data_IF_292264923870
#
_entry.id   IF_292264923870
#
_cell.length_a   1.000
_cell.length_b   1.000
_cell.length_c   1.000
_cell.angle_alpha   90.00
_cell.angle_beta   90.00
_cell.angle_gamma   90.00
#
_symmetry.space_group_name_H-M   'P 1'
#
loop_
_entity.id
_entity.type
_entity.pdbx_description
1 polymer ?
#
# COMPACT_ATOMS: atom_id res chain seq x y z
N UNK A 1 30.48 28.76 6.74
CA UNK A 1 29.45 27.74 7.02
C UNK A 1 28.02 28.44 6.13
N UNK A 2 27.59 28.32 5.31
CA UNK A 2 26.07 29.06 4.63
C UNK A 2 24.80 28.76 5.92
N UNK A 3 24.58 29.89 5.87
CA UNK A 3 23.34 30.15 6.91
C UNK A 3 21.58 29.16 6.49
N UNK A 4 21.69 28.52 7.74
CA UNK A 4 20.82 27.51 7.29
C UNK A 4 19.63 27.87 7.53
N UNK A 5 18.65 28.20 6.93
CA UNK A 5 17.09 29.13 6.78
C UNK A 5 16.04 28.26 8.05
N UNK A 6 15.59 29.12 8.52
CA UNK A 6 14.51 28.63 9.72
C UNK A 6 13.40 28.09 9.60
N UNK A 7 12.13 27.41 9.68
CA UNK A 7 11.21 27.41 8.99
C UNK A 7 10.31 28.01 10.64
N UNK A 8 9.20 28.49 10.32
CA UNK A 8 8.58 29.23 11.42
C UNK A 8 7.72 28.24 11.65
N UNK A 9 6.91 27.46 11.03
CA UNK A 9 5.76 26.03 11.61
C UNK A 9 6.90 25.06 10.58
N UNK A 10 7.25 24.31 11.64
CA UNK A 10 7.26 22.64 12.26
C UNK A 10 6.81 22.21 12.95
N UNK A 11 5.93 21.04 12.65
CA UNK A 11 5.32 20.35 13.57
C UNK A 11 6.62 19.20 14.20
N UNK A 12 6.16 18.88 15.66
CA UNK A 12 7.03 17.67 16.17
C UNK A 12 6.80 16.51 15.84
N UNK A 13 7.55 15.47 14.85
CA UNK A 13 7.72 14.33 14.66
C UNK A 13 7.01 13.60 15.99
N UNK A 14 6.27 12.51 15.51
CA UNK A 14 5.89 11.43 16.14
C UNK A 14 6.59 10.38 16.54
N UNK A 15 6.81 9.68 17.79
CA UNK A 15 7.99 8.63 18.16
C UNK A 15 7.65 7.38 16.72
N UNK A 16 6.31 7.00 16.51
CA UNK A 16 6.22 6.12 15.41
C UNK A 16 5.74 6.58 14.33
N UNK A 17 5.99 7.81 13.85
CA UNK A 17 5.94 8.28 12.44
C UNK A 17 7.48 8.38 11.02
N UNK A 18 7.01 7.57 10.05
CA UNK A 18 7.85 7.72 9.32
C UNK A 18 8.96 9.03 8.94
N UNK A 19 10.33 9.07 8.15
CA UNK A 19 10.75 10.03 8.32
C UNK A 19 9.89 11.06 7.23
N UNK A 20 9.87 10.07 5.61
CA UNK A 20 9.53 10.77 4.93
C UNK A 20 7.75 11.25 4.99
N UNK A 21 6.92 11.08 6.06
CA UNK A 21 5.71 11.57 6.20
C UNK A 21 5.88 13.12 7.14
N UNK A 22 6.87 12.89 8.20
CA UNK A 22 7.32 14.28 8.80
C UNK A 22 7.66 15.20 8.17
N UNK A 23 8.38 15.15 7.02
CA UNK A 23 8.71 15.90 6.05
C UNK A 23 7.52 16.43 5.33
N UNK A 24 6.63 15.11 4.62
CA UNK A 24 5.73 16.23 3.77
C UNK A 24 4.49 17.06 4.64
N UNK A 25 4.34 16.13 6.07
CA UNK A 25 3.44 17.48 7.01
C UNK A 25 4.20 18.61 7.19
N UNK A 26 5.50 18.77 7.48
CA UNK A 26 6.52 20.55 7.70
C UNK A 26 6.05 20.94 6.20
N UNK A 27 6.44 20.46 4.95
CA UNK A 27 6.28 20.82 3.57
C UNK A 27 4.63 21.13 3.50
N UNK A 28 3.51 20.65 3.65
CA UNK A 28 2.48 21.05 3.61
C UNK A 28 2.05 22.11 4.33
N UNK A 29 2.50 22.25 5.52
CA UNK A 29 2.15 24.01 5.92
C UNK A 29 2.79 25.08 5.23
N UNK A 30 3.32 24.92 4.43
CA UNK A 30 4.09 25.84 3.28
C UNK A 30 3.47 25.55 2.19
N UNK A 31 2.48 24.67 1.81
CA UNK A 31 1.42 24.43 0.34
C UNK A 31 2.80 23.92 -0.47
N UNK A 32 3.64 23.20 0.14
CA UNK A 32 4.91 23.00 -1.20
C UNK A 32 5.62 21.16 -1.08
N UNK A 33 6.37 21.01 -1.69
CA UNK A 33 7.09 19.24 -1.32
C UNK A 33 8.51 19.55 -0.30
N UNK A 34 8.84 18.46 -0.20
CA UNK A 34 9.98 18.12 0.56
C UNK A 34 11.02 19.07 -0.08
N UNK A 35 11.40 18.59 -1.29
CA UNK A 35 12.24 19.10 -2.28
C UNK A 35 12.04 20.45 -2.61
N UNK A 36 11.28 21.08 -2.73
CA UNK A 36 11.33 22.68 -2.18
C UNK A 36 11.55 23.07 -1.32
N UNK A 37 11.41 22.44 0.13
CA UNK A 37 11.84 22.85 1.54
C UNK A 37 13.76 23.08 1.55
N UNK A 38 13.51 21.68 1.32
CA UNK A 38 15.35 20.94 1.18
C UNK A 38 15.63 22.58 0.54
N UNK A 39 15.78 22.54 -0.91
CA UNK A 39 15.80 23.49 -1.72
C UNK A 39 15.93 25.15 -1.13
N UNK A 40 14.84 25.56 -0.43
CA UNK A 40 14.81 26.49 0.45
C UNK A 40 15.75 26.62 1.50
N UNK A 41 15.97 26.12 2.55
CA UNK A 41 16.39 25.69 3.73
C UNK A 41 18.38 25.71 3.31
N UNK A 42 18.50 25.42 2.19
CA UNK A 42 20.18 25.16 2.31
C UNK A 42 20.59 26.09 1.24
N UNK A 43 19.53 26.96 0.52
CA UNK A 43 19.94 28.10 -0.40
C UNK A 43 20.34 27.51 -2.08
N UNK A 44 20.24 25.77 -2.26
CA UNK A 44 20.61 25.79 -3.16
C UNK A 44 19.66 24.95 -4.09
N UNK A 45 19.93 24.64 -5.59
CA UNK A 45 18.80 24.12 -6.40
C UNK A 45 19.08 22.50 -6.34
N UNK A 46 18.25 22.15 -5.37
CA UNK A 46 18.77 20.33 -5.26
C UNK A 46 17.47 19.76 -5.93
N UNK A 47 18.03 18.73 -7.42
CA UNK A 47 17.24 18.53 -7.91
C UNK A 47 17.42 16.86 -8.02
N UNK A 48 17.68 16.12 -7.05
CA UNK A 48 18.00 14.69 -6.68
C UNK A 48 16.17 14.13 -6.00
N UNK A 49 15.36 13.36 -6.96
CA UNK A 49 14.38 12.67 -6.35
C UNK A 49 15.23 11.39 -5.47
N UNK A 50 14.98 11.93 -3.93
CA UNK A 50 15.28 10.58 -3.41
C UNK A 50 14.51 9.79 -3.39
N UNK A 51 15.05 8.41 -3.61
CA UNK A 51 14.24 7.00 -3.50
C UNK A 51 14.33 6.64 -1.84
N UNK A 52 13.01 5.85 -2.00
CA UNK A 52 12.52 5.36 -0.90
C UNK A 52 14.21 4.96 -0.01
N UNK A 53 15.06 4.28 -0.17
CA UNK A 53 16.33 4.07 0.14
C UNK A 53 16.76 5.27 1.36
N UNK A 54 17.06 6.55 0.56
CA UNK A 54 17.37 7.48 1.15
C UNK A 54 16.89 8.25 1.58
N UNK A 55 15.19 8.16 1.66
CA UNK A 55 14.45 9.00 2.40
C UNK A 55 14.07 8.29 4.05
N UNK A 56 13.92 7.12 4.19
CA UNK A 56 13.12 6.01 4.71
C UNK A 56 13.83 5.30 5.85
N UNK A 57 14.86 4.44 4.57
CA UNK A 57 15.47 3.43 5.16
C UNK A 57 16.95 3.77 6.08
N UNK A 58 17.73 4.78 5.04
CA UNK A 58 19.24 5.14 5.51
C UNK A 58 19.21 6.26 4.68
N UNK A 59 18.39 7.63 5.83
CA UNK A 59 18.65 8.61 4.98
C UNK A 59 20.21 9.69 5.17
N UNK A 60 20.16 10.36 4.32
CA UNK A 60 21.52 11.33 4.08
C UNK A 60 21.97 11.95 5.62
N UNK A 61 22.55 11.71 6.24
CA UNK A 61 22.78 12.22 7.54
C UNK A 61 22.98 13.95 7.60
N UNK A 62 23.49 14.42 6.45
CA UNK A 62 23.67 15.87 6.26
C UNK A 62 22.53 16.60 6.31
N UNK A 63 21.30 16.00 5.31
CA UNK A 63 20.50 16.00 5.14
C UNK A 63 19.11 16.19 6.03
N UNK A 64 19.42 15.12 6.98
CA UNK A 64 18.85 15.15 8.31
C UNK A 64 18.86 16.06 9.20
N UNK A 65 20.45 16.47 9.70
CA UNK A 65 21.20 18.00 10.01
C UNK A 65 20.16 18.86 9.94
N UNK A 66 20.28 18.51 8.58
CA UNK A 66 20.00 20.10 7.97
C UNK A 66 18.57 20.33 8.17
N UNK A 67 17.42 19.49 8.05
CA UNK A 67 16.31 19.32 8.19
C UNK A 67 15.67 19.93 9.98
N UNK A 68 16.72 18.82 10.86
CA UNK A 68 16.59 19.31 12.29
C UNK A 68 16.46 20.64 12.36
N UNK A 69 18.20 21.05 12.06
CA UNK A 69 18.23 22.60 11.85
C UNK A 69 17.24 23.92 12.30
N UNK A 70 16.61 23.85 10.77
CA UNK A 70 15.74 24.36 9.91
C UNK A 70 14.63 24.43 11.12
N UNK A 71 13.91 22.99 11.30
CA UNK A 71 12.57 22.82 12.11
C UNK A 71 13.18 23.20 13.75
N UNK A 72 14.38 23.28 13.92
CA UNK A 72 14.41 23.27 15.52
C UNK A 72 14.29 22.30 16.41
N UNK A 73 14.80 21.07 16.33
CA UNK A 73 14.20 19.46 16.61
C UNK A 73 15.85 18.92 16.65
N UNK A 74 16.41 17.94 17.89
CA UNK A 74 17.27 17.35 17.72
C UNK A 74 17.26 16.18 16.64
N UNK A 75 18.90 16.27 16.10
CA UNK A 75 19.26 15.24 14.97
C UNK A 75 18.37 13.37 15.61
N UNK A 76 18.88 13.52 16.69
CA UNK A 76 18.59 11.90 17.51
C UNK A 76 16.73 11.92 17.04
N UNK A 77 16.01 13.29 17.38
CA UNK A 77 14.71 12.45 17.23
C UNK A 77 14.27 12.47 15.91
N UNK A 78 14.95 12.80 14.70
CA UNK A 78 14.62 12.25 13.03
C UNK A 78 15.66 10.97 12.98
N UNK A 79 16.85 10.77 13.53
CA UNK A 79 17.21 9.67 13.01
C UNK A 79 16.49 8.32 13.78
N UNK A 80 15.40 8.46 14.85
CA UNK A 80 14.72 7.43 15.19
C UNK A 80 13.97 7.33 14.54
N UNK A 81 13.33 7.92 13.56
CA UNK A 81 12.41 7.80 12.45
C UNK A 81 12.96 7.23 10.89
N UNK A 82 13.99 6.50 10.79
CA UNK A 82 14.97 5.98 9.98
C UNK A 82 14.90 4.53 10.54
N UNK A 83 14.05 3.94 8.93
CA UNK A 83 13.60 2.42 9.30
C UNK A 83 14.93 0.99 9.39
N UNK A 84 16.04 2.03 9.20
CA UNK A 84 17.69 1.05 9.50
C UNK A 84 17.62 1.01 10.64
N UNK A 85 17.08 1.60 12.09
CA UNK A 85 17.06 1.50 13.12
C UNK A 85 16.04 -0.15 13.90
N UNK A 86 15.21 0.11 13.01
CA UNK A 86 14.67 -1.21 13.02
C UNK A 86 15.03 -3.16 13.10
N UNK A 87 16.37 -2.74 12.14
CA UNK A 87 17.00 -4.20 12.71
C UNK A 87 16.74 -5.05 11.38
N UNK A 88 15.96 -4.57 10.49
CA UNK A 88 15.42 -5.45 9.09
C UNK A 88 16.10 -4.63 8.20
N UNK A 89 16.20 -5.88 7.06
CA UNK A 89 16.88 -5.77 5.82
C UNK A 89 15.60 -4.82 4.73
N UNK A 90 16.28 -3.67 3.82
CA UNK A 90 15.09 -3.24 3.17
C UNK A 90 14.01 -4.04 2.70
N UNK A 91 14.31 -4.93 1.88
CA UNK A 91 13.14 -5.96 1.53
C UNK A 91 12.49 -6.33 2.53
N UNK A 92 12.12 -5.98 3.92
CA UNK A 92 11.03 -5.71 4.80
C UNK A 92 10.25 -4.99 4.80
N UNK A 93 10.25 -3.88 3.78
CA UNK A 93 9.68 -2.72 3.93
C UNK A 93 9.10 -2.65 2.49
N UNK A 94 8.05 -2.00 2.63
CA UNK A 94 6.98 -1.23 1.34
C UNK A 94 7.85 0.33 1.22
N UNK A 95 8.87 0.36 -0.08
CA UNK A 95 9.26 1.59 -0.55
C UNK A 95 7.96 2.73 -1.44
N UNK A 96 7.01 1.94 -2.40
CA UNK A 96 6.86 3.03 -2.81
C UNK A 96 4.68 3.01 -2.02
N UNK A 97 4.94 4.46 -2.28
CA UNK A 97 3.74 5.23 -1.63
C UNK A 97 2.44 4.40 -2.00
N UNK A 98 2.14 4.16 -2.90
CA UNK A 98 0.69 3.67 -3.68
C UNK A 98 0.68 1.88 -3.17
N UNK A 99 1.48 1.27 -2.58
CA UNK A 99 1.25 0.30 -1.92
C UNK A 99 1.63 0.23 -0.62
N UNK A 100 1.84 1.17 0.19
CA UNK A 100 1.50 1.35 1.34
C UNK A 100 0.14 1.65 1.78
N UNK A 101 -0.30 1.16 2.25
CA UNK A 101 -1.59 1.09 3.12
C UNK A 101 -1.77 1.98 4.52
N UNK A 102 -2.61 2.79 4.66
CA UNK A 102 -3.33 3.68 5.90
C UNK A 102 -4.35 2.95 6.69
N UNK A 103 -4.44 3.21 7.82
CA UNK A 103 -5.21 2.67 8.62
C UNK A 103 -6.35 4.50 8.79
N UNK A 104 -7.30 4.41 8.42
CA UNK A 104 -8.57 5.42 7.96
C UNK A 104 -8.55 6.10 9.38
N UNK A 105 -9.01 4.70 10.17
CA UNK A 105 -9.48 5.05 11.56
C UNK A 105 -8.51 5.64 12.41
N UNK A 106 -7.42 5.44 12.82
CA UNK A 106 -6.15 5.77 13.04
C UNK A 106 -6.05 7.64 12.68
N UNK A 107 -6.30 7.77 11.43
CA UNK A 107 -6.28 9.31 11.03
C UNK A 107 -7.48 10.08 11.47
N UNK A 108 -8.96 9.43 11.83
CA UNK A 108 -9.89 10.19 11.85
C UNK A 108 -9.70 10.60 13.85
N UNK A 109 -8.68 9.58 14.34
CA UNK A 109 -8.39 9.79 15.92
C UNK A 109 -7.11 10.50 15.84
N UNK A 110 -6.87 10.96 14.68
CA UNK A 110 -5.50 12.14 14.64
C UNK A 110 -6.37 13.39 14.41
N UNK A 111 -7.46 13.49 13.13
CA UNK A 111 -8.09 14.56 13.64
C UNK A 111 -9.01 14.68 14.62
N UNK A 112 -9.26 13.80 15.26
CA UNK A 112 -10.38 14.00 16.77
C UNK A 112 -9.15 14.57 17.97
N UNK A 113 -8.26 14.40 17.79
CA UNK A 113 -7.24 14.91 18.76
C UNK A 113 -6.68 16.79 18.08
N UNK A 114 -7.07 16.99 17.28
CA UNK A 114 -6.55 17.96 16.89
C UNK A 114 -5.08 18.03 16.35
N UNK A 115 -4.50 16.70 15.97
CA UNK A 115 -3.26 16.80 14.95
C UNK A 115 -3.43 16.58 14.02
N UNK A 116 -1.94 16.85 13.35
CA UNK A 116 -2.10 16.69 12.03
C UNK A 116 -2.35 14.97 11.82
N UNK A 117 -2.77 14.75 10.28
CA UNK A 117 -2.63 13.19 9.98
C UNK A 117 -1.07 13.07 9.84
N UNK A 118 -0.95 11.61 9.90
CA UNK A 118 0.36 10.82 9.58
C UNK A 118 0.72 9.73 9.71
N UNK A 119 1.85 9.09 8.81
CA UNK A 119 1.67 7.81 8.36
C UNK A 119 2.53 7.32 9.64
N UNK A 120 2.26 6.09 9.97
CA UNK A 120 2.95 5.15 10.91
C UNK A 120 4.17 4.69 10.45
N UNK A 121 5.41 4.43 11.00
CA UNK A 121 6.23 3.72 10.48
C UNK A 121 5.82 2.55 10.58
N UNK A 122 5.53 1.69 11.22
CA UNK A 122 4.93 0.14 11.39
C UNK A 122 3.98 -0.17 9.99
N UNK A 123 2.98 0.50 9.20
CA UNK A 123 2.70 0.32 8.07
C UNK A 123 3.47 0.39 6.49
N UNK A 124 4.88 0.65 7.02
CA UNK A 124 5.55 0.22 5.57
C UNK A 124 6.05 -1.07 5.65
N UNK A 125 5.85 -2.15 6.94
CA UNK A 125 6.15 -3.30 6.88
C UNK A 125 5.51 -4.21 5.91
N UNK A 126 6.40 -5.42 4.92
CA UNK A 126 5.64 -6.28 4.28
C UNK A 126 4.15 -7.21 4.77
N UNK A 127 4.58 -7.08 6.22
CA UNK A 127 3.16 -7.99 6.79
C UNK A 127 2.20 -6.82 7.60
N UNK A 128 2.50 -5.46 7.03
CA UNK A 128 1.29 -4.34 7.48
C UNK A 128 0.15 -4.29 6.44
N UNK A 129 -0.56 -5.62 6.98
CA UNK A 129 -1.85 -5.36 5.87
C UNK A 129 -3.32 -4.74 6.41
N UNK A 130 -3.37 -5.20 8.00
CA UNK A 130 -4.19 -4.88 9.02
C UNK A 130 -3.47 -4.12 10.13
N UNK A 131 -4.29 -2.86 10.81
CA UNK A 131 -4.23 -2.16 11.95
C UNK A 131 -4.24 -2.75 12.97
N UNK A 132 -3.46 -3.22 13.76
CA UNK A 132 -3.42 -3.89 14.99
C UNK A 132 -4.05 -3.20 15.96
N UNK A 133 -4.79 -2.00 15.89
CA UNK A 133 -5.05 -0.99 16.92
C UNK A 133 -6.55 -1.40 16.59
N UNK A 134 -7.48 -1.08 15.51
CA UNK A 134 -8.44 -1.25 14.92
C UNK A 134 -8.84 -2.36 14.07
N UNK A 135 -8.02 -3.51 14.17
CA UNK A 135 -8.27 -4.64 13.45
C UNK A 135 -8.91 -4.31 11.83
N UNK A 136 -8.77 -3.36 11.40
CA UNK A 136 -9.59 -3.42 9.56
C UNK A 136 -8.22 -3.45 8.91
N UNK A 137 -8.37 -3.59 7.96
CA UNK A 137 -7.34 -3.88 6.88
C UNK A 137 -6.60 -2.07 6.48
N UNK A 138 -5.49 -2.13 6.06
CA UNK A 138 -4.84 -0.91 5.56
C UNK A 138 -5.57 -0.65 4.05
N UNK A 139 -5.46 0.52 3.97
CA UNK A 139 -6.33 0.91 2.77
C UNK A 139 -5.62 1.94 1.73
N UNK A 140 -5.25 1.44 0.51
CA UNK A 140 -4.74 2.72 -0.26
C UNK A 140 -5.71 2.92 -1.53
N UNK A 141 -7.08 2.55 -1.58
CA UNK A 141 -7.97 3.12 -1.58
C UNK A 141 -8.86 4.54 -1.37
N UNK A 142 -9.17 5.23 -1.86
CA UNK A 142 -9.80 6.25 -1.28
C UNK A 142 -11.98 5.16 -0.99
N UNK A 143 -12.19 5.61 0.30
CA UNK A 143 -13.31 4.72 0.49
C UNK A 143 -14.70 5.53 -0.32
N UNK A 144 -14.32 6.96 -0.82
CA UNK A 144 -15.52 7.76 -1.57
C UNK A 144 -15.43 7.44 -3.29
N UNK A 145 -14.24 7.45 -3.62
CA UNK A 145 -14.31 7.38 -5.55
C UNK A 145 -13.40 5.74 -5.63
N UNK A 146 -13.47 5.21 -4.83
CA UNK A 146 -12.61 3.83 -4.66
C UNK A 146 -11.22 3.56 -5.59
N UNK A 147 -11.12 4.88 -6.45
CA UNK A 147 -9.60 4.21 -6.91
C UNK A 147 -8.72 4.43 -5.67
N UNK A 148 -8.06 3.36 -6.72
CA UNK A 148 -6.14 3.43 -6.09
C UNK A 148 -5.14 4.29 -6.04
N UNK A 149 -4.54 4.48 -5.13
CA UNK A 149 -3.25 5.91 -5.24
C UNK A 149 -3.01 6.50 -4.16
N UNK A 150 -2.09 7.44 -4.27
CA UNK A 150 -0.95 7.95 -3.61
C UNK A 150 -2.12 9.22 -2.71
N UNK A 151 -2.10 9.20 -1.07
CA UNK A 151 -2.79 10.01 -0.68
C UNK A 151 -2.07 11.11 -0.64
N UNK A 152 -2.34 12.66 -0.61
CA UNK A 152 -1.72 13.78 -0.51
C UNK A 152 -1.87 14.47 0.66
N UNK A 153 -0.40 14.77 1.37
CA UNK A 153 -1.07 15.61 2.56
C UNK A 153 -1.48 16.94 2.36
N UNK A 154 -1.58 17.99 2.55
CA UNK A 154 -2.52 19.26 2.27
C UNK A 154 -3.31 19.73 3.76
N UNK A 155 -2.48 21.17 3.52
CA UNK A 155 -2.73 22.01 4.61
C UNK A 155 -4.75 22.32 4.57
N UNK A 156 -5.03 22.10 5.73
CA UNK A 156 -6.84 22.80 5.43
C UNK A 156 -6.74 24.06 5.80
N UNK A 157 -7.69 24.98 5.62
CA UNK A 157 -7.90 26.04 6.21
C UNK A 157 -7.86 26.29 8.09
N UNK A 158 -8.28 25.74 8.29
CA UNK A 158 -8.19 25.45 10.02
C UNK A 158 -6.60 25.27 10.06
N UNK A 159 -5.62 25.75 9.14
CA UNK A 159 -4.47 25.13 9.56
C UNK A 159 -3.39 23.62 9.56
N UNK A 160 -4.67 22.88 9.84
CA UNK A 160 -4.00 21.39 10.13
C UNK A 160 -3.44 20.42 8.91
N UNK A 161 -2.89 19.88 9.20
CA UNK A 161 -2.79 19.30 7.38
C UNK A 161 -3.67 17.56 8.25
N UNK A 162 -3.67 17.49 6.66
CA UNK A 162 -4.88 15.89 6.45
C UNK A 162 -4.37 15.08 4.72
N UNK A 163 -4.36 13.99 4.95
CA UNK A 163 -4.32 13.53 3.70
C UNK A 163 -5.50 13.60 3.28
N UNK A 164 -5.25 13.63 1.88
CA UNK A 164 -6.44 13.96 1.02
C UNK A 164 -6.17 12.52 -0.15
N UNK A 165 -7.52 12.07 -0.97
CA UNK A 165 -7.19 11.66 -2.06
C UNK A 165 -6.85 12.33 -3.21
N UNK A 166 -6.01 12.19 -3.90
CA UNK A 166 -5.80 12.83 -5.31
C UNK A 166 -6.56 13.09 -6.57
N UNK A 167 -7.86 12.25 -6.16
CA UNK A 167 -8.79 12.16 -7.30
C UNK A 167 -10.12 12.36 -6.88
N UNK A 168 -10.65 12.62 -6.05
CA UNK A 168 -11.80 13.14 -5.83
C UNK A 168 -11.18 14.46 -4.42
N UNK A 169 -10.30 14.93 -3.95
CA UNK A 169 -10.02 15.67 -3.42
C UNK A 169 -10.82 15.77 -1.87
N UNK A 170 -11.50 14.00 -1.12
CA UNK A 170 -11.97 14.33 -0.07
C UNK A 170 -10.68 13.98 1.21
N UNK A 171 -10.97 14.50 1.78
CA UNK A 171 -10.04 13.38 3.21
C UNK A 171 -10.29 12.37 3.37
N UNK A 172 -9.20 11.63 3.85
CA UNK A 172 -8.78 10.10 3.76
C UNK A 172 -9.44 10.17 5.35
N UNK A 173 -10.66 9.24 5.40
CA UNK A 173 -11.60 8.98 6.83
C UNK A 173 -12.13 7.84 6.66
N UNK A 174 -12.33 7.02 8.17
CA UNK A 174 -13.27 5.92 8.25
C UNK A 174 -14.57 6.23 7.87
N UNK A 175 -15.27 7.14 8.19
CA UNK A 175 -16.29 7.94 8.05
C UNK A 175 -16.95 7.65 6.83
N UNK A 176 -18.32 6.44 6.80
CA UNK A 176 -19.32 6.65 6.28
C UNK A 176 -18.59 5.55 5.18
N UNK A 177 -17.60 4.74 5.35
CA UNK A 177 -17.45 2.91 4.56
C UNK A 177 -17.23 1.59 6.35
N UNK A 178 -18.46 1.05 6.12
CA UNK A 178 -18.23 0.33 7.35
C UNK A 178 -17.07 -1.20 7.23
N UNK A 179 -16.31 -0.92 7.70
CA UNK A 179 -15.02 -1.91 7.81
C UNK A 179 -15.25 -3.19 8.57
N UNK A 180 -14.74 -4.55 7.96
CA UNK A 180 -15.08 -5.41 8.25
C UNK A 180 -13.67 -5.75 9.28
N UNK A 181 -13.96 -6.64 10.64
CA UNK A 181 -12.99 -6.61 11.72
C UNK A 181 -12.31 -7.83 10.81
N UNK A 182 -10.60 -7.78 11.49
CA UNK A 182 -10.04 -8.88 10.68
C UNK A 182 -9.11 -9.32 11.41
N UNK A 183 -9.80 -9.23 12.46
CA UNK A 183 -8.64 -9.54 14.00
C UNK A 183 -7.89 -11.41 13.38
N UNK A 184 -8.32 -12.44 12.71
CA UNK A 184 -7.69 -13.46 12.14
C UNK A 184 -6.18 -12.97 11.48
N UNK A 185 -6.35 -12.39 10.74
CA UNK A 185 -5.33 -11.27 9.70
C UNK A 185 -4.15 -10.65 10.44
N UNK A 186 -4.74 -10.18 11.78
CA UNK A 186 -4.05 -10.01 12.30
C UNK A 186 -2.85 -11.05 13.78
N UNK A 187 -3.34 -12.04 13.67
CA UNK A 187 -2.73 -12.94 14.16
C UNK A 187 -1.68 -13.47 13.34
N UNK A 188 -1.85 -13.57 11.61
CA UNK A 188 -1.33 -13.96 10.56
C UNK A 188 -0.30 -13.27 10.68
N UNK A 189 -0.59 -11.99 10.76
CA UNK A 189 0.80 -10.51 10.36
C UNK A 189 1.66 -10.78 11.21
N UNK A 190 0.63 -10.84 12.19
CA UNK A 190 2.03 -10.84 13.87
C UNK A 190 3.09 -12.40 13.69
N UNK A 191 2.22 -13.31 12.74
CA UNK A 191 3.37 -14.70 13.66
C UNK A 191 4.15 -14.80 11.99
N UNK A 192 4.53 -13.90 10.52
CA UNK A 192 4.77 -13.49 9.72
C UNK A 192 6.02 -12.30 10.50
N UNK A 193 5.83 -11.04 11.23
CA UNK A 193 6.34 -10.05 11.74
C UNK A 193 7.85 -11.17 12.47
N UNK A 194 7.02 -11.87 13.85
CA UNK A 194 7.99 -12.48 14.40
C UNK A 194 8.58 -13.21 13.76
N UNK A 195 8.31 -14.22 12.63
CA UNK A 195 9.45 -14.95 11.80
C UNK A 195 10.44 -13.60 11.18
N UNK A 196 10.16 -13.05 10.84
CA UNK A 196 10.76 -11.54 10.43
C UNK A 196 12.00 -11.28 11.08
N UNK A 197 11.05 -11.45 12.22
CA UNK A 197 12.36 -10.36 13.76
C UNK A 197 13.21 -11.25 13.59
N UNK A 198 12.78 -12.65 13.95
CA UNK A 198 13.61 -13.69 14.07
C UNK A 198 15.13 -13.67 13.40
N UNK A 199 14.98 -13.06 12.00
CA UNK A 199 16.11 -13.55 11.38
C UNK A 199 15.89 -14.34 10.07
N UNK A 200 17.60 -15.23 9.96
CA UNK A 200 17.40 -15.86 9.22
C UNK A 200 17.48 -17.39 9.89
N UNK A 201 17.40 -18.44 10.03
CA UNK A 201 16.28 -19.05 8.10
C UNK A 201 14.97 -18.48 8.37
N UNK A 202 14.20 -18.10 8.66
CA UNK A 202 12.82 -17.99 8.77
C UNK A 202 12.40 -16.58 7.88
N UNK A 203 13.38 -15.65 7.88
CA UNK A 203 13.47 -14.49 7.11
C UNK A 203 13.39 -15.00 5.09
N UNK A 204 14.47 -16.09 4.88
CA UNK A 204 14.58 -16.57 3.36
C UNK A 204 13.51 -17.46 3.24
N UNK A 205 13.06 -18.47 4.06
CA UNK A 205 11.72 -18.85 4.20
C UNK A 205 10.19 -18.16 3.83
N UNK A 206 10.56 -17.16 4.17
CA UNK A 206 9.43 -16.07 3.87
C UNK A 206 9.75 -15.55 2.55
N UNK A 207 10.77 -15.11 2.34
CA UNK A 207 10.83 -14.59 0.77
C UNK A 207 10.81 -16.12 -0.15
N UNK A 208 11.33 -17.19 0.42
CA UNK A 208 11.24 -18.12 -1.00
C UNK A 208 9.53 -18.67 -1.06
N UNK A 209 8.72 -18.53 0.19
CA UNK A 209 7.80 -18.44 -0.23
C UNK A 209 6.86 -17.58 -1.27
N UNK A 210 7.15 -16.29 -0.65
CA UNK A 210 6.64 -15.09 -1.48
C UNK A 210 6.88 -15.45 -3.29
N UNK A 211 8.27 -15.54 -3.32
CA UNK A 211 9.03 -15.82 -4.57
C UNK A 211 8.17 -17.14 -5.14
N UNK A 212 7.93 -17.79 -4.80
CA UNK A 212 7.01 -19.36 -5.55
C UNK A 212 5.62 -18.73 -5.82
N UNK A 213 4.60 -18.11 -4.92
CA UNK A 213 3.34 -17.58 -4.86
C UNK A 213 3.52 -16.80 -6.27
N UNK A 214 4.18 -16.11 -6.29
CA UNK A 214 4.28 -14.84 -7.42
C UNK A 214 4.97 -15.48 -8.27
N UNK A 215 5.42 -16.70 -8.92
CA UNK A 215 6.29 -17.07 -9.83
C UNK A 215 5.27 -17.47 -11.08
N UNK A 216 5.68 -17.60 -11.91
CA UNK A 216 4.67 -17.70 -13.26
C UNK A 216 4.30 -19.00 -13.24
N UNK A 217 3.05 -19.51 -13.81
CA UNK A 217 2.66 -20.89 -14.25
C UNK A 217 2.83 -20.80 -15.72
N UNK A 218 2.74 -22.09 -16.34
CA UNK A 218 2.88 -22.62 -17.98
C UNK A 218 2.04 -21.32 -18.66
N UNK A 219 0.82 -20.94 -18.23
CA UNK A 219 -0.08 -19.84 -18.79
C UNK A 219 0.19 -18.73 -18.23
N UNK A 220 1.84 -18.64 -17.78
CA UNK A 220 2.16 -16.64 -17.40
C UNK A 220 1.69 -16.17 -16.55
N UNK A 221 0.75 -16.90 -15.48
CA UNK A 221 -0.19 -16.02 -14.47
C UNK A 221 0.38 -16.64 -13.14
N UNK A 222 0.32 -15.58 -11.96
CA UNK A 222 0.94 -15.71 -10.67
C UNK A 222 0.46 -17.03 -10.23
N UNK A 223 1.60 -18.09 -9.51
CA UNK A 223 1.33 -19.58 -9.09
C UNK A 223 -0.25 -18.86 -8.07
N UNK A 224 -0.42 -18.16 -7.25
CA UNK A 224 -1.18 -17.92 -6.51
C UNK A 224 -2.47 -17.47 -6.44
N UNK A 225 -2.72 -17.22 -7.69
CA UNK A 225 -4.35 -17.49 -9.14
C UNK A 225 -4.58 -18.53 -9.07
N UNK A 226 -3.86 -19.43 -9.18
CA UNK A 226 -4.29 -20.90 -9.69
C UNK A 226 -4.58 -21.80 -8.34
N UNK A 227 -4.66 -21.38 -6.97
CA UNK A 227 -5.36 -21.89 -5.80
C UNK A 227 -6.49 -21.80 -5.03
N UNK A 228 -7.53 -21.34 -6.00
CA UNK A 228 -8.71 -21.17 -5.86
C UNK A 228 -8.97 -20.47 -4.65
N UNK A 229 -8.05 -19.39 -4.04
CA UNK A 229 -8.16 -18.62 -3.33
C UNK A 229 -8.83 -17.54 -3.65
N UNK A 230 -9.72 -17.08 -2.32
CA UNK A 230 -10.78 -16.07 -2.74
C UNK A 230 -9.66 -14.25 -2.77
N UNK A 231 -9.62 -14.02 -4.02
CA UNK A 231 -8.92 -12.88 -4.49
C UNK A 231 -9.18 -11.19 -4.14
N UNK A 232 -8.29 -10.33 -4.34
CA UNK A 232 -8.88 -9.42 -4.09
C UNK A 232 -9.38 -8.98 -5.14
N UNK A 233 -10.60 -7.44 -5.00
CA UNK A 233 -11.07 -6.71 -6.31
C UNK A 233 -9.66 -5.76 -7.08
N UNK A 234 -10.27 -5.46 -8.12
CA UNK A 234 -9.37 -4.70 -8.94
C UNK A 234 -7.87 -5.01 -9.55
N UNK A 235 -6.69 -4.05 -9.87
CA UNK A 235 -6.18 -4.93 -10.81
C UNK A 235 -5.35 -5.79 -10.27
N UNK A 236 -5.30 -7.13 -11.06
CA UNK A 236 -4.23 -8.22 -10.87
C UNK A 236 -2.85 -7.99 -10.92
N UNK A 237 -2.16 -8.29 -9.79
CA UNK A 237 -0.53 -7.91 -10.12
C UNK A 237 0.01 -9.11 -11.30
N UNK A 238 0.92 -8.75 -12.13
CA UNK A 238 1.63 -9.92 -12.69
C UNK A 238 2.53 -10.89 -12.12
N UNK A 239 2.66 -12.10 -13.14
CA UNK A 239 3.54 -12.64 -12.34
C UNK A 239 4.83 -12.25 -12.48
N UNK A 240 5.59 -12.62 -11.18
CA UNK A 240 7.16 -11.61 -10.73
C UNK A 240 8.38 -12.48 -10.84
N UNK A 241 9.36 -12.43 -11.19
CA UNK A 241 10.36 -13.33 -10.78
C UNK A 241 11.39 -12.40 -9.79
N UNK A 242 11.11 -10.84 -9.71
CA UNK A 242 11.55 -10.20 -8.10
C UNK A 242 11.53 -11.13 -7.11
N UNK A 243 12.69 -10.20 -6.32
CA UNK A 243 13.33 -11.12 -5.49
C UNK A 243 12.40 -10.83 -4.52
N UNK A 244 11.57 -9.54 -3.83
CA UNK A 244 11.00 -9.53 -3.06
C UNK A 244 9.56 -8.36 -3.23
N UNK A 245 8.59 -9.86 -3.74
CA UNK A 245 7.31 -9.73 -4.51
C UNK A 245 6.30 -9.16 -3.25
N UNK A 246 6.54 -8.93 -1.99
CA UNK A 246 5.82 -8.34 -0.91
C UNK A 246 5.90 -6.94 -0.99
N UNK A 247 7.59 -6.40 -1.57
CA UNK A 247 7.33 -4.94 -1.18
C UNK A 247 6.56 -4.19 -2.66
N UNK A 248 6.00 -5.02 -3.55
CA UNK A 248 4.89 -3.88 -4.74
C UNK A 248 3.92 -4.51 -5.03
N UNK A 249 3.56 -4.92 -4.19
CA UNK A 249 1.65 -5.49 -3.65
C UNK A 249 0.82 -4.34 -2.99
N UNK A 250 -0.15 -4.11 -3.64
CA UNK A 250 -1.21 -3.52 -2.46
C UNK A 250 -1.28 -4.16 -1.56
N UNK A 251 -1.59 -3.42 -0.18
CA UNK A 251 -2.91 -4.02 0.96
C UNK A 251 -3.62 -5.08 0.68
N UNK A 252 -4.20 -5.13 -0.09
CA UNK A 252 -5.11 -6.35 -0.63
C UNK A 252 -4.40 -7.76 -1.07
N UNK A 253 -3.35 -7.11 -1.64
CA UNK A 253 -3.07 -8.89 -2.22
C UNK A 253 -1.76 -9.46 -1.50
N UNK A 254 -0.92 -7.82 -0.89
CA UNK A 254 -0.06 -8.74 0.36
C UNK A 254 -1.20 -9.43 1.67
N UNK A 255 -2.61 -8.95 1.69
CA UNK A 255 -3.31 -9.69 3.12
C UNK A 255 -3.15 -11.44 2.35
N UNK A 256 -3.58 -11.13 1.05
CA UNK A 256 -3.83 -12.91 0.55
C UNK A 256 -2.25 -13.16 0.65
N UNK A 257 -1.37 -13.00 0.00
CA UNK A 257 -0.30 -13.71 0.21
C UNK A 257 0.40 -14.26 1.25
N UNK A 258 0.52 -12.81 2.48
CA UNK A 258 0.94 -13.14 3.88
C UNK A 258 0.34 -14.56 4.69
N UNK A 259 -1.17 -14.23 4.00
CA UNK A 259 -2.13 -15.72 4.57
C UNK A 259 -1.52 -16.90 3.94
N UNK A 260 -1.95 -16.71 2.65
CA UNK A 260 -0.98 -17.95 1.70
C UNK A 260 0.21 -18.82 2.41
N UNK A 261 1.12 -17.37 2.79
CA UNK A 261 2.66 -17.78 3.55
C UNK A 261 2.34 -18.71 4.79
N UNK A 262 1.44 -17.57 5.38
CA UNK A 262 1.14 -17.91 7.20
C UNK A 262 0.55 -19.57 6.83
N UNK A 263 0.12 -19.99 6.26
CA UNK A 263 -0.89 -21.25 6.28
C UNK A 263 0.54 -22.50 5.40
N UNK A 264 0.97 -22.16 4.73
CA UNK A 264 2.50 -23.07 3.76
C UNK A 264 3.24 -23.36 4.91
N UNK A 265 4.10 -22.44 5.48
CA UNK A 265 4.51 -22.70 6.41
C UNK A 265 4.43 -22.18 7.89
N UNK A 266 3.14 -22.28 8.43
CA UNK A 266 3.10 -22.12 9.70
C UNK A 266 1.39 -23.19 10.29
N UNK A 267 0.97 -23.49 9.02
CA UNK A 267 -0.59 -24.38 9.11
C UNK A 267 -1.70 -23.40 9.40
N UNK A 268 -1.49 -22.01 9.74
CA UNK A 268 -2.45 -21.05 10.07
C UNK A 268 -3.56 -20.55 9.02
N UNK A 269 -4.04 -21.41 8.86
CA UNK A 269 -4.98 -21.85 7.80
C UNK A 269 -6.78 -21.92 8.11
N UNK A 270 -7.45 -20.82 7.62
CA UNK A 270 -8.92 -21.38 8.21
C UNK A 270 -9.86 -22.50 7.49
N UNK A 271 -10.52 -23.50 7.87
CA UNK A 271 -11.01 -24.60 7.46
C UNK A 271 -11.69 -24.09 6.04
N UNK A 272 -12.21 -22.86 5.97
CA UNK A 272 -12.82 -22.35 4.62
C UNK A 272 -11.89 -21.85 3.63
N UNK A 273 -10.76 -21.87 3.64
CA UNK A 273 -9.46 -21.14 2.70
C UNK A 273 -8.42 -22.10 3.03
N UNK A 274 -8.32 -23.54 3.01
CA UNK A 274 -7.39 -23.63 3.06
C UNK A 274 -6.59 -24.29 1.31
N UNK A 275 -4.61 -23.95 1.48
CA UNK A 275 -4.30 -24.11 0.21
C UNK A 275 -4.33 -25.92 -0.11
N UNK A 276 -4.46 -26.10 -1.39
CA UNK A 276 -4.67 -27.42 -1.61
C UNK A 276 -3.11 -28.03 -1.63
N UNK A 277 -2.99 -29.52 -1.48
CA UNK A 277 -2.05 -30.74 -0.83
C UNK A 277 -0.67 -30.47 -2.08
N UNK A 278 -1.37 -30.32 -2.63
CA UNK A 278 -0.71 -29.63 -4.20
C UNK A 278 0.44 -29.03 -3.99
N UNK A 279 -0.06 -27.80 -3.22
CA UNK A 279 0.61 -26.54 -3.23
C UNK A 279 2.06 -26.88 -2.18
N UNK A 280 1.98 -27.50 -1.38
CA UNK A 280 3.20 -27.59 -0.28
C UNK A 280 4.03 -28.74 -1.13
N UNK A 281 4.10 -29.25 -1.93
CA UNK A 281 4.12 -30.68 -2.68
C UNK A 281 5.24 -29.57 -3.96
N UNK A 282 4.43 -28.73 -4.42
CA UNK A 282 5.10 -27.94 -5.29
C UNK A 282 5.83 -26.98 -4.83
N UNK A 283 5.86 -26.06 -3.20
CA UNK A 283 6.69 -25.57 -2.69
C UNK A 283 7.87 -26.17 -2.72
N UNK A 284 7.76 -27.53 -2.12
CA UNK A 284 9.22 -28.34 -1.88
C UNK A 284 10.06 -28.48 -2.76
N UNK A 285 9.29 -28.62 -3.56
CA UNK A 285 10.28 -28.57 -5.44
C UNK A 285 10.90 -27.50 -5.72
N UNK A 286 10.45 -26.34 -4.90
CA UNK A 286 10.51 -25.04 -5.74
C UNK A 286 11.80 -24.15 -5.70
N UNK A 287 12.66 -24.75 -6.17
CA UNK A 287 13.80 -24.27 -6.00
C UNK A 287 14.15 -22.97 -7.04
N UNK A 288 14.58 -22.01 -6.54
CA UNK A 288 15.08 -20.72 -6.89
C UNK A 288 16.47 -20.32 -6.78
N UNK A 289 17.12 -20.64 -7.53
CA UNK A 289 18.52 -19.95 -7.63
C UNK A 289 17.90 -18.66 -7.74
N UNK A 290 19.34 -17.65 -7.02
CA UNK A 290 18.88 -16.20 -7.22
C UNK A 290 19.50 -15.62 -8.39
N UNK A 291 18.30 -15.19 -9.37
CA UNK A 291 18.53 -14.10 -10.54
C UNK A 291 19.13 -13.28 -10.07
N UNK A 292 20.58 -12.72 -10.02
CA UNK A 292 21.35 -11.69 -9.79
C UNK A 292 20.30 -10.95 -11.10
N UNK A 293 19.72 -9.65 -10.49
CA UNK A 293 19.43 -8.49 -11.46
C UNK A 293 20.35 -8.00 -12.48
N UNK A 294 20.23 -8.27 -13.95
CA UNK A 294 21.55 -7.91 -14.44
C UNK A 294 20.69 -6.13 -14.83
N UNK A 295 22.18 -5.51 -13.84
CA UNK A 295 22.42 -4.02 -14.38
C UNK A 295 21.68 -3.56 -15.54
N UNK A 296 21.95 -4.24 -16.65
CA UNK A 296 21.81 -3.73 -17.93
C UNK A 296 20.66 -4.64 -18.93
N UNK A 297 19.58 -5.25 -18.08
CA UNK A 297 18.67 -5.56 -18.60
C UNK A 297 17.81 -4.57 -19.19
N UNK A 298 17.09 -4.31 -20.35
CA UNK A 298 16.51 -3.26 -20.97
C UNK A 298 14.93 -3.92 -19.92
N UNK A 299 14.91 -1.78 -19.40
CA UNK A 299 13.30 -2.50 -18.46
C UNK A 299 12.72 -2.87 -19.52
N UNK A 300 11.94 -3.53 -18.81
CA UNK A 300 10.27 -4.44 -19.58
C UNK A 300 9.76 -2.93 -20.06
N UNK A 301 9.37 -3.02 -21.11
CA UNK A 301 9.00 -1.52 -21.57
C UNK A 301 7.18 -1.70 -21.19
N UNK A 302 7.14 -0.81 -20.01
CA UNK A 302 5.88 -0.47 -19.34
C UNK A 302 5.24 -0.20 -20.75
N UNK A 303 4.31 -1.42 -20.70
CA UNK A 303 2.81 -1.68 -21.49
C UNK A 303 1.94 -0.69 -20.83
N UNK A 304 2.21 0.52 -21.26
CA UNK A 304 1.20 1.39 -20.70
C UNK A 304 0.41 0.32 -22.20
N UNK A 305 -0.52 -0.29 -21.46
CA UNK A 305 -2.22 -0.82 -21.72
C UNK A 305 -2.68 0.77 -21.83
N UNK A 306 -2.78 1.44 -23.20
CA UNK A 306 -3.54 2.18 -22.85
C UNK A 306 -4.65 1.66 -23.04
N UNK A 307 -5.21 1.59 -21.84
CA UNK A 307 -6.86 0.96 -21.76
C UNK A 307 -7.65 2.45 -22.21
N UNK A 308 -7.68 1.75 -23.23
CA UNK A 308 -8.62 2.65 -24.24
C UNK A 308 -9.89 2.62 -24.11
N UNK A 309 -10.40 3.72 -22.81
CA UNK A 309 -11.32 3.16 -22.19
C UNK A 309 -12.81 2.92 -23.54
N UNK A 310 -13.89 2.21 -23.40
CA UNK A 310 -14.46 2.41 -24.22
C UNK A 310 -15.49 3.82 -24.61
N UNK A 311 -15.55 4.07 -25.67
CA UNK A 311 -16.18 5.19 -25.43
C UNK A 311 -17.66 5.67 -25.20
N UNK A 312 -18.29 6.84 -24.67
CA UNK A 312 -18.88 6.93 -24.13
C UNK A 312 -20.15 6.80 -24.72
N UNK A 313 -20.57 6.67 -26.02
CA UNK A 313 -21.72 6.36 -26.47
C UNK A 313 -22.09 4.62 -26.62
N UNK A 314 -21.03 3.59 -26.38
CA UNK A 314 -21.26 2.23 -26.01
C UNK A 314 -21.23 1.73 -24.65
N UNK A 315 -21.09 2.98 -23.56
CA UNK A 315 -21.63 2.95 -22.13
C UNK A 315 -22.68 3.14 -22.37
N UNK A 316 -23.58 4.00 -22.61
CA UNK A 316 -24.58 4.42 -23.09
C UNK A 316 -25.36 3.41 -23.87
N UNK A 317 -25.03 2.22 -24.79
CA UNK A 317 -25.96 1.60 -25.14
C UNK A 317 -25.99 0.35 -24.66
N UNK A 318 -24.81 -0.17 -23.98
CA UNK A 318 -24.64 -1.05 -22.45
C UNK A 318 -25.92 -0.98 -21.91
N UNK A 319 -25.92 0.93 -21.24
CA UNK A 319 -26.84 0.87 -20.00
C UNK A 319 -28.50 0.78 -20.76
N UNK A 320 -28.43 1.55 -22.44
CA UNK A 320 -29.87 1.30 -22.37
C UNK A 320 -29.83 -0.28 -22.88
N UNK A 321 -29.41 -1.11 -23.18
CA UNK A 321 -29.74 -2.73 -22.95
C UNK A 321 -29.68 -3.39 -21.87
N UNK A 322 -29.25 -3.20 -21.53
CA UNK A 322 -29.57 -3.48 -19.66
C UNK A 322 -30.85 -2.97 -19.54
N UNK A 323 -31.21 -2.28 -19.53
CA UNK A 323 -32.62 -1.75 -18.86
C UNK A 323 -33.61 -2.29 -20.21
N UNK A 324 -33.16 -2.57 -21.05
CA UNK A 324 -34.46 -2.90 -22.05
C UNK A 324 -34.79 -4.77 -21.75
N UNK A 325 -33.53 -5.39 -20.95
CA UNK A 325 -33.27 -7.21 -20.57
C UNK A 325 -34.30 -7.39 -20.07
N UNK A 326 -35.17 -8.51 -20.30
CA UNK A 326 -36.00 -9.24 -19.27
C UNK A 326 -35.41 -9.54 -17.82
N UNK A 327 -34.11 -9.42 -17.55
CA UNK A 327 -33.44 -9.62 -16.26
C UNK A 327 -33.28 -8.35 -15.41
N UNK A 328 -33.50 -6.84 -15.96
CA UNK A 328 -33.93 -5.83 -15.70
C UNK A 328 -35.01 -5.66 -15.55
N UNK A 329 -36.08 -6.04 -15.88
CA UNK A 329 -37.84 -6.47 -15.49
C UNK A 329 -37.91 -7.18 -14.11
N UNK A 330 -37.13 -8.37 -13.93
CA UNK A 330 -36.90 -9.05 -12.73
C UNK A 330 -36.45 -8.65 -11.78
N UNK A 331 -35.60 -7.50 -11.67
CA UNK A 331 -35.09 -7.09 -10.38
C UNK A 331 -36.07 -6.80 -9.54
N UNK A 332 -35.58 -6.88 -7.90
CA UNK A 332 -36.77 -6.87 -6.82
C UNK A 332 -37.16 -5.39 -6.78
N UNK A 333 -38.36 -5.44 -6.64
CA UNK A 333 -38.80 -3.94 -6.59
C UNK A 333 -39.08 -2.65 -5.66
N UNK A 334 -38.21 -3.80 -4.60
CA UNK A 334 -37.66 -2.13 -3.42
C UNK A 334 -36.03 -2.02 -3.65
N UNK A 335 -36.02 -0.59 -3.55
CA UNK A 335 -34.79 -0.49 -3.53
C UNK A 335 -34.12 -1.42 -1.61
N UNK A 336 -32.97 -1.76 -2.04
CA UNK A 336 -32.32 -2.63 -0.82
C UNK A 336 -30.85 -2.80 -1.32
N UNK A 337 -29.92 -4.00 -0.98
CA UNK A 337 -28.80 -4.55 -1.25
C UNK A 337 -29.13 -5.38 -2.28
N UNK A 338 -29.96 -6.25 -2.44
CA UNK A 338 -30.46 -7.65 -3.03
C UNK A 338 -30.57 -6.76 -4.55
N UNK A 339 -31.28 -5.71 -4.70
CA UNK A 339 -31.84 -5.23 -5.96
C UNK A 339 -30.22 -4.57 -6.15
N UNK A 340 -29.60 -4.14 -5.33
CA UNK A 340 -27.97 -3.38 -5.93
C UNK A 340 -27.04 -4.02 -6.64
N UNK A 341 -27.05 -5.88 -5.80
CA UNK A 341 -26.14 -6.85 -6.00
C UNK A 341 -26.94 -7.45 -7.67
N UNK A 342 -28.03 -7.29 -8.06
CA UNK A 342 -28.96 -7.91 -8.98
C UNK A 342 -28.45 -6.61 -10.16
N UNK A 343 -28.36 -5.18 -9.61
CA UNK A 343 -28.06 -4.30 -10.66
C UNK A 343 -26.43 -4.48 -11.34
N UNK A 344 -25.47 -4.78 -10.25
CA UNK A 344 -24.17 -5.43 -10.60
C UNK A 344 -23.83 -6.51 -11.21
N UNK A 345 -24.71 -7.35 -11.06
CA UNK A 345 -23.97 -8.53 -11.92
C UNK A 345 -24.84 -7.83 -13.13
N UNK A 346 -25.76 -7.39 -13.56
CA UNK A 346 -26.33 -7.28 -14.70
C UNK A 346 -25.15 -6.65 -15.87
N UNK A 347 -24.68 -5.70 -14.87
CA UNK A 347 -23.85 -4.77 -15.35
C UNK A 347 -22.34 -5.02 -15.68
N UNK A 348 -21.96 -6.45 -14.71
CA UNK A 348 -20.51 -7.30 -15.12
C UNK A 348 -20.74 -7.85 -16.08
N UNK A 349 -21.93 -9.02 -16.77
CA UNK A 349 -21.91 -9.07 -17.89
C UNK A 349 -22.38 -8.65 -18.91
N UNK A 350 -22.93 -7.69 -18.84
CA UNK A 350 -22.64 -6.83 -20.54
C UNK A 350 -21.21 -6.46 -20.29
N UNK A 351 -20.41 -6.15 -19.31
CA UNK A 351 -18.95 -5.55 -19.76
C UNK A 351 -18.16 -6.82 -19.81
N UNK A 352 -18.57 -8.09 -19.80
CA UNK A 352 -17.86 -9.00 -20.09
C UNK A 352 -18.01 -10.04 -21.16
N UNK A 353 -18.98 -9.88 -21.74
CA UNK A 353 -19.95 -10.43 -22.66
C UNK A 353 -20.01 -10.04 -24.38
N UNK A 354 -19.14 -8.70 -24.26
CA UNK A 354 -18.60 -7.96 -25.34
C UNK A 354 -17.77 -7.59 -25.72
#
# INVERSE_FOLDING_TARGET
MRQVRLLAVAPRPFDDELLSCWHWRVASHYSTSPQRVESWISGTLGVQSQDFSSRDFQPDRDLTRLWALACRTREADLDRLSLKSAGRPISSFVGDPLDRGVCPVCLDEDAEEGRDHYCRRSWVSVEAVVCPRHKTGLENNCARCFRSGLFQFRQTPAGVVRLFCRNCEKVVSARGFQRRDQAELVQVATAIRDAIAKGEPELDLIEMASRFFWAPTSDGAAYITSLGLPLPYGRRPSASTDIAPLTKLSPAWRAVTIAAIAELLFGMGSETKRLPSSARTAFSRFELKPTVPNPHAPLPAQLTSHLTPRPEPEYRKLASDIIRSQAWKSLPQKAGRERSRAIGRLMLRALNDG
#
